data_IF_638071935366
#
_entry.id   IF_638071935366
#
_cell.length_a   1.000
_cell.length_b   1.000
_cell.length_c   1.000
_cell.angle_alpha   90.00
_cell.angle_beta   90.00
_cell.angle_gamma   90.00
#
_symmetry.space_group_name_H-M   'P 1'
#
loop_
_entity.id
_entity.type
_entity.pdbx_description
1 polymer ?
#
# COMPACT_ATOMS: atom_id res chain seq x y z
N UNK A 1 -16.10 44.95 -17.48
CA UNK A 1 -16.81 44.32 -18.30
C UNK A 1 -16.18 43.07 -18.63
N UNK A 2 -16.56 41.50 -18.29
CA UNK A 2 -16.56 40.44 -18.74
C UNK A 2 -15.29 39.99 -19.43
N UNK A 3 -13.38 39.78 -18.63
CA UNK A 3 -13.18 38.32 -18.36
C UNK A 3 -13.32 37.45 -20.00
N UNK A 4 -11.91 36.70 -20.39
CA UNK A 4 -12.17 35.42 -20.52
C UNK A 4 -10.65 35.40 -20.41
N UNK A 5 -10.41 34.20 -19.08
CA UNK A 5 -9.65 33.27 -18.17
C UNK A 5 -9.20 31.80 -19.65
N UNK A 6 -7.86 32.31 -20.21
CA UNK A 6 -7.98 30.38 -20.82
C UNK A 6 -7.40 29.72 -19.65
N UNK A 7 -8.49 29.03 -19.64
CA UNK A 7 -8.80 27.63 -19.06
C UNK A 7 -7.37 26.72 -19.77
N UNK A 8 -6.15 26.76 -19.55
CA UNK A 8 -5.27 25.71 -19.13
C UNK A 8 -6.12 24.49 -18.69
N UNK A 9 -6.33 23.32 -19.52
CA UNK A 9 -6.57 22.19 -19.13
C UNK A 9 -5.37 21.41 -18.96
N UNK A 10 -4.61 21.53 -18.20
CA UNK A 10 -3.66 20.69 -17.46
C UNK A 10 -4.65 19.02 -17.33
N UNK A 11 -4.12 18.42 -18.81
CA UNK A 11 -4.72 17.06 -18.33
C UNK A 11 -4.11 16.46 -17.57
N UNK A 12 -4.75 15.63 -17.17
CA UNK A 12 -4.48 14.69 -16.12
C UNK A 12 -4.06 13.17 -16.58
N UNK A 13 -2.81 13.65 -17.13
CA UNK A 13 -1.89 12.25 -17.65
C UNK A 13 -1.27 11.64 -17.09
N UNK A 14 -1.83 11.61 -15.16
CA UNK A 14 -1.43 9.99 -14.51
C UNK A 14 -2.45 9.45 -13.47
N UNK A 15 -2.51 8.29 -14.71
CA UNK A 15 -2.70 7.05 -13.55
C UNK A 15 -2.88 6.02 -14.81
N UNK A 16 -3.06 5.72 -15.67
CA UNK A 16 -2.59 4.71 -16.67
C UNK A 16 -1.64 4.08 -16.95
N UNK A 17 -0.28 4.16 -17.07
CA UNK A 17 0.76 3.85 -16.83
C UNK A 17 1.11 2.70 -15.28
N UNK A 18 0.71 3.65 -14.39
CA UNK A 18 0.80 2.99 -13.36
C UNK A 18 -0.19 1.71 -13.10
N UNK A 19 -0.99 1.71 -13.77
CA UNK A 19 -2.54 1.05 -13.81
C UNK A 19 -1.75 -0.25 -14.94
N UNK A 20 -1.38 0.07 -15.76
CA UNK A 20 -0.63 -1.11 -16.30
C UNK A 20 0.46 -2.14 -16.14
N UNK A 21 1.54 -1.30 -14.96
CA UNK A 21 2.27 -2.18 -14.37
C UNK A 21 1.65 -2.78 -13.08
N UNK A 22 0.67 -2.49 -12.38
CA UNK A 22 0.18 -2.58 -11.23
C UNK A 22 -0.60 -4.29 -11.76
N UNK A 23 -1.49 -3.97 -12.83
CA UNK A 23 -2.68 -5.04 -13.24
C UNK A 23 -1.46 -6.21 -13.81
N UNK A 24 0.08 -6.33 -14.08
CA UNK A 24 0.86 -6.99 -14.61
C UNK A 24 1.38 -7.61 -13.38
N UNK A 25 1.86 -6.94 -12.82
CA UNK A 25 2.31 -6.81 -10.91
C UNK A 25 1.52 -8.04 -10.35
N UNK A 26 0.11 -7.92 -10.69
CA UNK A 26 -1.17 -8.32 -9.86
C UNK A 26 -0.96 -10.32 -10.19
N UNK A 27 -1.07 -10.58 -11.57
CA UNK A 27 -0.95 -11.67 -12.20
C UNK A 27 0.22 -12.22 -11.73
N UNK A 28 1.44 -11.70 -11.41
CA UNK A 28 2.58 -12.62 -11.00
C UNK A 28 3.10 -11.70 -8.93
N UNK A 29 1.93 -11.77 -8.62
CA UNK A 29 1.66 -11.04 -7.39
C UNK A 29 2.75 -11.98 -6.27
N UNK A 30 1.99 -13.52 -6.36
CA UNK A 30 2.72 -14.47 -5.68
C UNK A 30 3.82 -14.60 -5.79
N UNK A 31 4.18 -14.83 -6.95
CA UNK A 31 5.49 -14.90 -7.18
C UNK A 31 6.63 -13.91 -7.17
N UNK A 32 6.62 -12.84 -6.70
CA UNK A 32 7.66 -11.75 -5.83
C UNK A 32 7.83 -12.07 -4.39
N UNK A 33 9.23 -12.02 -4.54
CA UNK A 33 9.89 -12.35 -2.93
C UNK A 33 9.22 -11.58 -1.50
N UNK A 34 9.40 -11.90 -0.71
CA UNK A 34 8.65 -11.41 0.68
C UNK A 34 9.61 -10.31 1.12
N UNK A 35 9.13 -9.18 1.41
CA UNK A 35 10.09 -8.19 1.92
C UNK A 35 10.52 -8.11 3.47
N UNK A 36 11.93 -8.35 3.63
CA UNK A 36 12.38 -8.62 4.76
C UNK A 36 12.74 -7.16 5.17
N UNK A 37 12.16 -6.63 6.01
CA UNK A 37 12.48 -5.42 7.19
C UNK A 37 13.73 -5.93 8.21
N UNK A 38 14.39 -4.74 7.93
CA UNK A 38 15.83 -4.76 8.99
C UNK A 38 15.31 -4.51 10.34
N UNK A 39 13.75 -4.12 10.49
CA UNK A 39 13.13 -3.75 11.87
C UNK A 39 11.90 -4.09 11.63
N UNK A 40 11.22 -4.35 12.88
CA UNK A 40 9.85 -4.71 12.90
C UNK A 40 9.14 -3.52 12.66
N UNK A 41 8.23 -3.02 11.74
CA UNK A 41 7.91 -1.83 11.33
C UNK A 41 6.57 -1.77 12.25
N UNK A 42 6.86 -0.50 12.80
CA UNK A 42 5.71 0.14 14.19
C UNK A 42 4.50 -0.28 14.40
N UNK A 43 3.79 -1.45 14.09
CA UNK A 43 2.04 -2.35 14.21
C UNK A 43 1.87 -1.94 15.66
N UNK A 44 1.92 -1.24 16.25
CA UNK A 44 1.13 -0.23 17.08
C UNK A 44 -0.52 -0.84 17.34
N UNK A 45 -0.84 -1.03 18.50
CA UNK A 45 -2.22 -0.87 18.77
C UNK A 45 -3.14 0.01 18.30
N UNK A 46 -2.74 1.35 18.19
CA UNK A 46 -3.17 2.79 18.06
C UNK A 46 -3.54 2.25 16.55
N UNK A 47 -2.76 2.12 15.51
CA UNK A 47 -2.75 1.37 13.94
C UNK A 47 -3.60 0.38 13.92
N UNK A 48 -3.98 -0.82 14.68
CA UNK A 48 -4.75 -1.48 14.59
C UNK A 48 -6.38 -1.15 14.68
N UNK A 49 -6.63 -0.33 15.69
CA UNK A 49 -7.68 0.89 15.54
C UNK A 49 -7.84 1.77 14.75
N UNK A 50 -6.92 1.94 14.41
CA UNK A 50 -6.99 3.31 13.24
C UNK A 50 -7.29 2.79 12.14
N UNK A 51 -7.09 1.31 11.66
CA UNK A 51 -7.02 0.21 10.69
C UNK A 51 -8.48 -0.24 10.56
N UNK A 52 -9.28 -0.55 11.77
CA UNK A 52 -10.63 -0.95 12.33
C UNK A 52 -11.92 0.44 12.36
N UNK A 53 -11.49 1.54 12.20
CA UNK A 53 -12.30 2.59 12.41
C UNK A 53 -12.61 3.22 11.01
N UNK A 54 -11.07 3.17 9.94
CA UNK A 54 -11.45 2.74 8.45
C UNK A 54 -12.37 2.13 8.05
N UNK A 55 -12.30 1.05 8.44
CA UNK A 55 -12.94 -0.41 7.38
C UNK A 55 -14.78 -0.35 8.17
N UNK A 56 -14.67 0.02 9.50
CA UNK A 56 -15.53 0.31 9.92
C UNK A 56 -16.95 1.50 9.26
N UNK A 57 -16.04 2.77 9.27
CA UNK A 57 -16.63 3.77 8.70
C UNK A 57 -16.77 3.72 6.96
N UNK A 58 -16.30 2.71 6.40
CA UNK A 58 -16.65 2.85 5.00
C UNK A 58 -17.16 1.45 4.58
N UNK A 59 -17.74 0.99 5.43
CA UNK A 59 -18.50 -0.19 5.52
C UNK A 59 -18.10 -1.20 4.56
N UNK A 60 -16.37 -1.32 4.89
CA UNK A 60 -15.70 -2.38 4.20
C UNK A 60 -15.89 -3.95 4.54
N UNK A 61 -16.38 -4.70 3.27
CA UNK A 61 -16.66 -5.99 3.34
C UNK A 61 -15.95 -6.78 2.96
N UNK A 62 -14.11 -6.69 3.81
CA UNK A 62 -13.25 -7.89 3.78
C UNK A 62 -13.17 -9.22 4.06
N UNK A 63 -12.63 -10.29 3.20
CA UNK A 63 -13.63 -11.22 3.14
C UNK A 63 -12.56 -12.31 5.04
N UNK A 64 -13.03 -12.47 5.55
CA UNK A 64 -13.82 -13.04 6.89
C UNK A 64 -12.31 -14.40 6.90
N UNK A 65 -12.31 -14.61 6.30
CA UNK A 65 -11.67 -16.02 5.98
C UNK A 65 -9.83 -16.46 6.55
N UNK A 66 -9.80 -15.11 7.34
CA UNK A 66 -8.48 -14.99 8.15
C UNK A 66 -8.30 -14.65 9.17
N UNK A 67 -9.55 -15.94 9.87
CA UNK A 67 -9.34 -15.81 11.30
C UNK A 67 -9.46 -14.90 12.18
N UNK A 68 -8.29 -14.96 12.82
CA UNK A 68 -8.59 -13.26 14.32
C UNK A 68 -8.22 -12.23 13.75
N UNK A 69 -7.37 -12.10 11.99
CA UNK A 69 -7.24 -11.12 11.76
C UNK A 69 -8.82 -10.48 10.44
N UNK A 70 -9.28 -9.52 11.08
CA UNK A 70 -10.37 -8.90 10.34
C UNK A 70 -10.28 -8.33 8.87
N UNK A 71 -8.87 -8.02 8.61
CA UNK A 71 -7.99 -7.37 7.45
C UNK A 71 -6.81 -7.78 7.56
N UNK A 72 -6.20 -8.31 5.95
CA UNK A 72 -5.21 -8.40 5.10
C UNK A 72 -5.09 -7.41 4.23
N UNK A 73 -4.48 -6.74 4.08
CA UNK A 73 -3.99 -6.15 2.64
C UNK A 73 -2.66 -6.75 2.00
N UNK A 74 -2.63 -7.50 1.06
CA UNK A 74 -1.59 -7.76 0.67
C UNK A 74 -0.73 -6.51 -0.22
N UNK A 75 0.24 -6.17 -0.87
CA UNK A 75 0.87 -5.41 -0.92
C UNK A 75 2.12 -5.48 -1.81
N UNK A 76 2.26 -5.13 -2.95
CA UNK A 76 3.70 -4.81 -3.64
C UNK A 76 4.55 -3.79 -3.01
N UNK A 77 5.40 -3.60 -3.49
CA UNK A 77 6.40 -3.27 -2.52
C UNK A 77 7.90 -2.51 -3.27
N UNK A 78 7.98 -1.41 -4.14
CA UNK A 78 8.96 -1.29 -5.18
C UNK A 78 10.15 -0.61 -4.02
N UNK A 79 11.29 -1.53 -3.94
CA UNK A 79 12.26 -1.18 -2.82
C UNK A 79 13.71 -0.54 -3.86
N UNK A 80 14.61 0.68 -3.51
CA UNK A 80 15.58 0.73 -3.50
C UNK A 80 16.62 0.31 -3.50
N UNK A 81 18.03 0.41 -4.20
CA UNK A 81 19.41 -0.27 -3.89
C UNK A 81 19.36 0.00 -2.59
N UNK A 82 19.40 1.07 -1.84
CA UNK A 82 19.62 1.31 -0.37
C UNK A 82 18.18 0.89 0.82
N UNK A 83 17.88 0.42 0.32
CA UNK A 83 17.04 -0.49 0.91
C UNK A 83 15.39 0.33 1.45
N UNK A 84 15.29 1.30 1.04
CA UNK A 84 14.50 2.21 0.70
C UNK A 84 12.75 1.95 0.43
N UNK A 85 11.49 2.12 0.83
CA UNK A 85 10.25 1.49 -0.31
C UNK A 85 10.10 2.99 -0.61
N UNK A 86 9.89 3.01 -2.27
CA UNK A 86 9.87 3.96 -3.25
C UNK A 86 8.61 4.28 -3.84
N UNK A 87 7.98 2.98 -3.27
CA UNK A 87 6.35 2.83 -4.24
C UNK A 87 5.53 1.78 -3.72
N UNK A 88 3.96 2.07 -3.01
CA UNK A 88 3.64 0.71 -2.50
C UNK A 88 2.54 0.83 -3.24
N UNK A 89 1.95 -1.05 -3.62
CA UNK A 89 1.14 -0.97 -4.79
C UNK A 89 -0.24 -2.07 -3.51
N UNK A 90 -1.56 -1.77 -3.11
CA UNK A 90 -2.16 -2.97 -3.13
C UNK A 90 -2.66 -3.82 -3.95
N UNK A 91 -3.07 -5.03 -3.51
CA UNK A 91 -3.45 -6.36 -4.35
C UNK A 91 -5.04 -5.31 -3.72
N UNK A 92 -6.14 -4.94 -4.62
CA UNK A 92 -7.31 -4.64 -4.51
C UNK A 92 -8.08 -5.72 -2.75
N UNK A 93 -8.46 -4.74 -2.21
CA UNK A 93 -9.61 -5.35 -0.70
C UNK A 93 -10.57 -5.63 -1.22
N UNK A 94 -10.70 -4.15 -2.09
CA UNK A 94 -12.77 -3.72 -2.12
C UNK A 94 -12.72 -3.12 -1.12
N UNK A 95 -11.70 -2.23 -0.91
CA UNK A 95 -12.00 -1.24 0.26
C UNK A 95 -10.81 -0.31 0.24
N UNK A 96 -10.64 0.63 -0.63
CA UNK A 96 -10.33 2.10 -0.79
C UNK A 96 -9.15 2.35 0.27
N UNK A 97 -10.27 3.16 0.98
CA UNK A 97 -10.05 3.54 2.34
C UNK A 97 -9.22 3.14 3.12
N UNK A 98 -9.01 1.72 3.40
CA UNK A 98 -7.83 0.69 3.96
C UNK A 98 -6.68 0.81 3.01
N UNK A 99 -6.93 0.57 2.14
CA UNK A 99 -5.66 0.28 1.06
C UNK A 99 -4.90 1.42 1.16
N UNK A 100 -5.52 3.03 1.03
CA UNK A 100 -5.10 4.00 1.46
C UNK A 100 -4.28 3.97 2.48
N UNK A 101 -4.95 3.86 3.41
CA UNK A 101 -4.32 3.79 4.96
C UNK A 101 -2.90 2.96 4.91
N UNK A 102 -3.04 1.82 4.27
CA UNK A 102 -1.85 1.25 4.24
C UNK A 102 -0.59 1.83 3.57
N UNK A 103 -1.03 2.23 2.21
CA UNK A 103 0.17 2.87 1.43
C UNK A 103 0.71 4.22 2.29
N UNK A 104 -0.09 4.89 3.04
CA UNK A 104 0.57 6.30 3.25
C UNK A 104 1.55 5.58 5.31
N UNK A 105 0.98 4.24 5.98
CA UNK A 105 1.96 4.21 6.70
C UNK A 105 2.87 3.18 6.28
N UNK A 106 3.01 2.71 5.01
CA UNK A 106 4.73 1.78 4.72
C UNK A 106 5.15 3.01 4.07
N UNK A 107 4.69 3.79 3.22
CA UNK A 107 5.37 5.07 2.92
C UNK A 107 5.90 5.93 4.03
N UNK A 108 5.49 6.19 5.21
CA UNK A 108 6.11 6.84 6.38
C UNK A 108 6.79 5.88 6.86
N UNK A 109 7.07 4.57 7.21
CA UNK A 109 7.74 3.74 8.19
C UNK A 109 8.65 3.12 7.08
N UNK A 110 8.53 2.68 6.24
CA UNK A 110 9.29 2.34 5.04
C UNK A 110 10.02 3.01 3.91
N UNK A 111 9.33 4.19 3.73
CA UNK A 111 10.18 4.98 2.88
C UNK A 111 11.38 5.88 3.52
N UNK A 112 12.34 5.18 4.60
CA UNK A 112 13.65 6.26 4.94
C UNK A 112 14.51 4.57 4.57
N UNK A 113 15.90 5.13 4.24
CA UNK A 113 16.84 4.27 4.10
C UNK A 113 17.04 2.57 4.79
N UNK A 114 17.17 1.67 4.35
CA UNK A 114 17.70 0.64 5.22
C UNK A 114 16.37 -0.12 5.83
N UNK A 115 14.78 0.84 5.32
CA UNK A 115 14.06 -0.24 6.19
C UNK A 115 13.68 -1.35 5.90
N UNK A 116 13.66 -2.05 4.25
CA UNK A 116 14.00 -3.10 4.16
C UNK A 116 15.58 -3.50 3.53
N UNK A 117 15.90 -4.70 3.63
CA UNK A 117 17.00 -5.47 3.72
C UNK A 117 18.00 -5.33 2.34
N UNK A 118 18.80 -4.98 2.35
CA UNK A 118 19.50 -3.89 0.73
C UNK A 118 19.85 -4.86 0.20
N UNK A 119 19.33 -4.80 -1.14
CA UNK A 119 20.01 -6.23 -2.20
C UNK A 119 20.86 -5.22 -3.71
N UNK A 120 21.18 -4.31 -2.89
CA UNK A 120 21.85 -3.59 -4.15
C UNK A 120 21.46 -2.91 -5.61
N UNK A 121 20.11 -3.43 -5.88
CA UNK A 121 19.40 -3.23 -6.77
C UNK A 121 18.24 -3.04 -6.61
N UNK A 122 17.00 -1.93 -7.46
CA UNK A 122 15.91 -1.86 -7.29
C UNK A 122 14.81 -3.26 -7.22
N UNK A 123 14.32 -3.34 -7.10
CA UNK A 123 13.46 -4.98 -7.19
C UNK A 123 12.19 -4.87 -6.26
N UNK A 124 11.19 -5.50 -6.90
CA UNK A 124 9.77 -5.42 -6.25
C UNK A 124 9.58 -6.39 -5.21
N UNK A 125 9.05 -6.42 -4.34
CA UNK A 125 8.93 -7.29 -3.51
C UNK A 125 7.33 -7.74 -2.51
N UNK A 126 6.88 -8.64 -2.29
CA UNK A 126 5.53 -8.80 -1.76
C UNK A 126 5.54 -8.65 -0.11
N UNK A 127 4.53 -7.95 0.49
CA UNK A 127 3.90 -8.31 1.96
C UNK A 127 2.64 -8.53 1.88
N UNK A 128 2.28 -8.60 3.46
CA UNK A 128 0.67 -8.23 3.80
C UNK A 128 1.26 -7.64 5.19
N UNK A 129 -0.17 -6.48 5.06
CA UNK A 129 -0.01 -5.99 6.14
C UNK A 129 -1.37 -6.81 7.31
N UNK A 130 -1.39 -7.56 8.50
CA UNK A 130 -2.65 -7.55 9.12
C UNK A 130 -2.76 -7.38 9.97
N UNK A 131 -4.39 -6.66 10.33
CA UNK A 131 -4.67 -5.86 11.33
C UNK A 131 -5.49 -7.14 12.11
N UNK A 132 -5.37 -6.88 13.88
CA UNK A 132 -6.02 -7.74 14.72
C UNK A 132 -7.06 -6.92 14.61
N UNK A 133 -8.38 -7.89 15.14
CA UNK A 133 -9.64 -6.92 15.29
C UNK A 133 -10.25 -7.58 16.74
N UNK A 134 -10.43 -7.04 17.45
CA UNK A 134 -11.56 -7.35 18.21
C UNK A 134 -13.10 -8.04 17.96
N UNK A 135 -14.10 -8.90 18.15
CA UNK A 135 -14.82 -8.85 17.51
C UNK A 135 -16.13 -7.94 18.26
#
# INVERSE_FOLDING_TARGET
MIELFAAFALSSAFSAADDIEITKLSEDFYNLELARFEKKLPVRERHERTAERIAKKADCKLPTDIGWVHARVDVALEVSPTGRVTRVVPVDTGCRQLETYVIEHLTKYAGRDGAVVRNGDKKWYRQAITFRWPE
#
